data_IF_133541095013
#
_entry.id   IF_133541095013
#
_cell.length_a   1.000
_cell.length_b   1.000
_cell.length_c   1.000
_cell.angle_alpha   90.00
_cell.angle_beta   90.00
_cell.angle_gamma   90.00
#
_symmetry.space_group_name_H-M   'P 1'
#
loop_
_entity.id
_entity.type
_entity.pdbx_description
1 polymer ?
#
# COMPACT_ATOMS: atom_id res chain seq x y z
N UNK A 1 9.87 15.55 27.21
CA UNK A 1 10.24 16.40 26.19
C UNK A 1 9.21 16.81 26.07
N UNK A 2 8.92 18.36 27.08
CA UNK A 2 8.10 19.19 27.40
C UNK A 2 7.21 20.26 26.73
N UNK A 3 6.37 19.71 26.77
CA UNK A 3 5.38 20.26 25.50
C UNK A 3 5.08 21.79 26.49
N UNK A 4 5.42 23.02 26.40
CA UNK A 4 5.27 24.31 27.27
C UNK A 4 3.55 24.45 26.75
N UNK A 5 2.84 25.33 27.91
CA UNK A 5 1.54 25.95 27.17
C UNK A 5 1.27 26.70 26.10
N UNK A 6 2.41 27.11 25.57
CA UNK A 6 2.33 27.98 24.35
C UNK A 6 2.42 26.55 23.02
N UNK A 7 2.40 25.27 23.01
CA UNK A 7 2.54 24.23 22.05
C UNK A 7 1.30 23.12 22.53
N UNK A 8 -0.27 23.73 23.37
CA UNK A 8 -0.98 22.46 23.68
C UNK A 8 -2.48 23.59 23.31
N UNK A 9 -3.02 22.79 22.66
CA UNK A 9 -4.53 23.56 22.23
C UNK A 9 -5.23 22.87 23.76
N UNK A 10 -6.03 24.16 23.90
CA UNK A 10 -6.91 23.80 24.85
C UNK A 10 -8.37 22.42 24.18
N UNK A 11 -8.64 21.58 25.19
CA UNK A 11 -9.40 20.72 24.66
C UNK A 11 -10.79 21.36 24.47
N UNK A 12 -11.15 21.82 25.72
CA UNK A 12 -12.84 22.31 25.64
C UNK A 12 -12.59 24.03 25.57
N UNK A 13 -12.85 24.66 24.90
CA UNK A 13 -13.75 24.21 23.96
C UNK A 13 -13.28 24.48 22.60
N UNK A 14 -11.85 24.72 22.03
CA UNK A 14 -11.68 24.80 20.90
C UNK A 14 -11.46 23.40 20.27
N UNK A 15 -10.38 22.77 20.76
CA UNK A 15 -10.52 21.50 20.04
C UNK A 15 -11.96 20.76 19.35
N UNK A 16 -12.68 20.54 20.43
CA UNK A 16 -14.01 19.61 20.67
C UNK A 16 -14.65 20.52 20.03
N UNK A 17 -14.96 21.66 19.58
CA UNK A 17 -15.25 22.64 18.19
C UNK A 17 -15.25 22.22 17.07
N UNK A 18 -13.82 22.24 16.97
CA UNK A 18 -13.13 21.71 15.33
C UNK A 18 -13.28 20.45 15.08
N UNK A 19 -13.22 19.76 15.91
CA UNK A 19 -13.14 18.08 15.93
C UNK A 19 -15.08 17.36 15.87
N UNK A 20 -15.94 18.46 16.75
CA UNK A 20 -17.40 18.06 15.93
C UNK A 20 -17.35 18.71 14.76
N UNK A 21 -17.26 20.37 14.06
CA UNK A 21 -17.58 20.23 12.95
C UNK A 21 -17.04 19.73 11.70
N UNK A 22 -15.99 19.28 11.90
CA UNK A 22 -15.18 17.74 11.02
C UNK A 22 -16.22 16.79 11.03
N UNK A 23 -16.29 16.05 12.17
CA UNK A 23 -17.50 15.36 12.17
C UNK A 23 -18.36 14.86 11.34
N UNK A 24 -19.20 16.67 11.84
CA UNK A 24 -20.36 16.92 10.61
C UNK A 24 -20.41 17.16 9.33
N UNK A 25 -19.57 18.03 8.99
CA UNK A 25 -19.11 18.16 7.68
C UNK A 25 -18.76 16.75 7.10
N UNK A 26 -18.10 15.96 7.49
CA UNK A 26 -17.30 14.99 6.42
C UNK A 26 -18.90 13.74 6.93
N UNK A 27 -19.86 13.70 7.63
CA UNK A 27 -20.96 13.32 8.22
C UNK A 27 -22.28 13.50 6.58
N UNK A 28 -22.29 15.03 6.75
CA UNK A 28 -22.68 15.65 5.38
C UNK A 28 -22.56 15.50 4.26
N UNK A 29 -21.29 15.79 3.63
CA UNK A 29 -20.88 14.92 2.93
C UNK A 29 -21.21 13.73 2.38
N UNK A 30 -20.94 12.65 3.43
CA UNK A 30 -20.96 11.03 3.58
C UNK A 30 -22.83 10.56 2.66
N UNK A 31 -23.49 11.72 3.54
CA UNK A 31 -24.67 11.52 3.17
C UNK A 31 -24.88 12.60 1.78
N UNK A 32 -24.90 13.43 1.60
CA UNK A 32 -24.72 13.73 0.38
C UNK A 32 -24.63 12.84 -0.90
N UNK A 33 -23.27 12.26 -1.02
CA UNK A 33 -23.00 11.13 -1.39
C UNK A 33 -24.12 9.47 -1.58
N UNK A 34 -23.84 9.36 -0.73
CA UNK A 34 -25.43 8.56 -0.48
C UNK A 34 -26.71 8.56 -1.51
N UNK A 35 -26.86 9.68 -1.36
CA UNK A 35 -28.15 10.42 -2.24
C UNK A 35 -27.83 10.44 -3.55
N UNK A 36 -26.65 10.95 -3.60
CA UNK A 36 -25.86 11.61 -5.47
C UNK A 36 -25.86 10.18 -6.29
N UNK A 37 -25.43 9.40 -5.59
CA UNK A 37 -24.94 7.95 -6.03
C UNK A 37 -25.01 7.06 -5.19
N UNK A 38 -25.74 6.37 -6.13
CA UNK A 38 -26.29 4.57 -5.58
C UNK A 38 -24.57 3.85 -5.69
N UNK A 39 -24.89 3.02 -4.47
CA UNK A 39 -23.74 2.14 -4.98
C UNK A 39 -23.68 0.71 -5.72
N UNK A 40 -23.18 0.47 -7.07
CA UNK A 40 -23.10 -0.48 -7.33
C UNK A 40 -23.87 -2.26 -6.99
N UNK A 41 -25.11 -2.29 -7.20
CA UNK A 41 -25.48 -3.46 -6.97
C UNK A 41 -25.43 -4.97 -7.72
N UNK A 42 -24.91 -5.90 -7.67
CA UNK A 42 -24.72 -6.92 -8.52
C UNK A 42 -25.82 -7.58 -8.34
N UNK A 43 -26.11 -9.01 -9.18
CA UNK A 43 -26.95 -9.73 -9.06
C UNK A 43 -27.35 -10.67 -7.85
N UNK A 44 -28.37 -10.95 -7.66
CA UNK A 44 -28.75 -11.78 -6.33
C UNK A 44 -27.48 -12.92 -6.23
N UNK A 45 -27.41 -12.98 -4.47
CA UNK A 45 -26.46 -13.68 -4.35
C UNK A 45 -26.91 -14.98 -4.61
N UNK A 46 -25.61 -15.88 -5.12
CA UNK A 46 -26.09 -17.45 -5.43
C UNK A 46 -24.85 -18.19 -4.86
N UNK A 47 -25.08 -19.13 -3.77
CA UNK A 47 -23.86 -19.69 -3.01
C UNK A 47 -23.32 -20.82 -4.15
N UNK A 48 -23.84 -21.02 -5.56
CA UNK A 48 -23.60 -22.23 -5.93
C UNK A 48 -22.74 -21.79 -7.03
N UNK A 49 -22.63 -20.11 -7.60
CA UNK A 49 -21.63 -19.71 -8.68
C UNK A 49 -21.21 -18.12 -7.88
N UNK A 50 -19.90 -18.58 -7.06
CA UNK A 50 -19.21 -17.33 -6.44
C UNK A 50 -18.93 -16.23 -7.40
N UNK A 51 -18.82 -14.84 -7.27
CA UNK A 51 -18.55 -14.00 -8.21
C UNK A 51 -16.91 -14.36 -8.59
N UNK A 52 -16.59 -14.44 -10.31
CA UNK A 52 -15.31 -14.64 -10.78
C UNK A 52 -14.50 -13.58 -11.62
N UNK A 53 -13.52 -12.55 -11.42
CA UNK A 53 -12.96 -12.05 -9.75
C UNK A 53 -13.73 -11.67 -8.88
N UNK A 54 -13.20 -11.95 -7.53
CA UNK A 54 -14.25 -11.81 -6.26
C UNK A 54 -13.36 -10.43 -6.17
N UNK A 55 -13.49 -9.06 -6.15
CA UNK A 55 -12.65 -8.11 -6.14
C UNK A 55 -12.68 -7.40 -4.91
N UNK A 56 -12.01 -6.95 -4.08
CA UNK A 56 -11.80 -5.92 -3.07
C UNK A 56 -12.27 -4.43 -2.95
N UNK A 57 -12.60 -3.90 -2.22
CA UNK A 57 -12.64 -2.59 -2.40
C UNK A 57 -10.98 -2.51 -3.10
N UNK A 58 -11.11 -0.98 -3.83
CA UNK A 58 -9.82 -0.17 -4.40
C UNK A 58 -9.20 -0.08 -3.53
N UNK A 59 -9.24 -0.13 -1.99
CA UNK A 59 -8.29 0.58 -1.58
C UNK A 59 -7.44 -1.06 -0.68
N UNK A 60 -8.33 -1.91 -0.71
CA UNK A 60 -7.49 -3.10 -0.53
C UNK A 60 -6.86 -3.98 -1.61
N UNK A 61 -7.42 -3.85 -3.46
CA UNK A 61 -6.85 -4.37 -4.31
C UNK A 61 -4.99 -4.70 -4.59
N UNK A 62 -4.49 -3.79 -4.11
CA UNK A 62 -3.01 -3.61 -3.78
C UNK A 62 -2.74 -4.32 -3.05
N UNK A 63 -3.21 -4.62 -1.86
CA UNK A 63 -3.03 -5.71 -1.18
C UNK A 63 -3.50 -7.11 -1.25
N UNK A 64 -4.31 -7.34 -2.10
CA UNK A 64 -5.13 -8.49 -2.50
C UNK A 64 -4.45 -9.13 -3.81
N UNK A 65 -3.80 -8.34 -4.07
CA UNK A 65 -2.75 -8.61 -5.46
C UNK A 65 -1.54 -9.41 -4.91
N UNK A 66 -1.20 -9.20 -4.05
CA UNK A 66 0.13 -9.54 -3.00
C UNK A 66 -0.50 -10.45 -2.59
N UNK A 67 -1.66 -10.99 -1.83
CA UNK A 67 -2.44 -12.03 -1.36
C UNK A 67 -2.46 -13.10 -2.37
N UNK A 68 -2.78 -12.72 -3.80
CA UNK A 68 -2.67 -13.63 -4.54
C UNK A 68 -1.46 -14.81 -4.64
N UNK A 69 -0.31 -14.14 -4.47
CA UNK A 69 0.86 -14.58 -4.95
C UNK A 69 1.06 -14.87 -3.47
N UNK A 70 0.47 -14.68 -2.13
CA UNK A 70 1.26 -15.57 -1.17
C UNK A 70 -0.14 -14.58 0.00
N UNK A 71 -1.05 -15.99 0.49
CA UNK A 71 -1.73 -15.45 1.55
C UNK A 71 -1.50 -14.87 2.60
N UNK A 72 0.16 -15.39 2.87
CA UNK A 72 0.73 -15.15 4.38
C UNK A 72 1.33 -13.72 4.51
N UNK A 73 2.18 -13.81 3.19
CA UNK A 73 2.36 -12.31 2.86
C UNK A 73 2.04 -11.47 2.73
N UNK A 74 0.84 -11.33 1.99
CA UNK A 74 -0.43 -10.45 1.08
C UNK A 74 -1.43 -10.11 2.94
N UNK A 75 -1.82 -11.72 3.57
CA UNK A 75 -2.42 -11.12 4.33
C UNK A 75 -2.06 -11.07 5.83
N UNK A 76 -0.92 -11.02 6.10
CA UNK A 76 -0.14 -11.56 7.44
C UNK A 76 1.43 -10.63 7.72
N UNK A 77 2.24 -10.78 7.15
CA UNK A 77 3.38 -10.73 7.03
C UNK A 77 3.62 -8.94 6.18
N UNK A 78 3.17 -8.48 5.06
CA UNK A 78 3.27 -7.33 4.78
C UNK A 78 2.29 -6.13 5.92
N UNK A 79 1.15 -6.88 6.15
CA UNK A 79 0.57 -5.53 7.06
C UNK A 79 1.24 -5.76 8.56
N UNK A 80 1.48 -6.58 9.33
CA UNK A 80 2.46 -6.70 10.36
C UNK A 80 3.74 -6.10 10.26
N UNK A 81 4.40 -5.85 9.18
CA UNK A 81 5.83 -5.02 9.26
C UNK A 81 5.29 -3.73 8.94
N UNK A 82 4.34 -3.16 8.37
CA UNK A 82 3.91 -1.71 7.98
C UNK A 82 3.39 -1.30 9.53
N UNK A 83 2.62 -2.26 10.37
CA UNK A 83 2.09 -1.72 11.66
C UNK A 83 3.76 -2.01 12.68
N UNK A 84 4.63 -2.72 12.42
CA UNK A 84 5.32 -2.63 13.53
C UNK A 84 6.25 -1.43 13.08
N UNK A 85 6.83 -1.35 12.25
CA UNK A 85 7.30 -0.46 11.32
C UNK A 85 7.00 1.57 11.38
N UNK A 86 5.51 1.69 11.35
CA UNK A 86 4.93 2.58 12.03
C UNK A 86 5.54 2.73 13.35
N UNK A 87 5.31 2.06 14.44
CA UNK A 87 5.26 1.95 15.59
C UNK A 87 6.55 2.09 16.21
N UNK A 88 7.43 1.67 15.26
CA UNK A 88 9.04 1.66 15.86
C UNK A 88 9.39 3.25 15.51
N UNK A 89 8.99 4.14 14.32
CA UNK A 89 9.06 5.32 13.85
C UNK A 89 9.65 6.25 14.81
N UNK A 90 8.53 6.43 15.95
CA UNK A 90 9.16 7.13 17.45
C UNK A 90 10.38 7.25 18.03
N UNK A 91 10.81 6.24 17.97
CA UNK A 91 12.37 5.28 18.68
C UNK A 91 13.45 5.41 17.71
N UNK A 92 13.13 5.14 16.49
CA UNK A 92 14.10 5.13 15.15
C UNK A 92 14.92 6.72 15.24
N UNK A 93 13.47 7.78 14.65
CA UNK A 93 13.48 9.09 13.96
C UNK A 93 14.04 9.67 15.08
N UNK A 94 14.91 10.37 15.30
CA UNK A 94 16.11 11.36 16.88
C UNK A 94 15.92 12.54 15.74
N UNK A 95 15.17 12.59 14.75
CA UNK A 95 15.51 14.20 14.10
C UNK A 95 14.77 15.00 14.64
N UNK A 96 14.54 16.14 15.10
CA UNK A 96 13.99 17.42 15.65
C UNK A 96 13.57 18.26 15.01
N UNK A 97 14.48 18.26 13.87
CA UNK A 97 13.83 19.48 12.28
C UNK A 97 13.19 18.53 11.08
N UNK A 98 12.44 19.05 10.83
CA UNK A 98 11.60 18.94 9.51
C UNK A 98 10.56 17.97 9.64
N UNK A 99 10.03 17.77 11.01
CA UNK A 99 8.32 16.86 10.75
C UNK A 99 7.58 17.60 10.68
N UNK A 100 6.69 16.47 9.78
CA UNK A 100 5.52 17.22 8.80
C UNK A 100 6.12 17.51 7.20
N UNK A 101 7.03 17.29 7.14
CA UNK A 101 7.76 18.10 5.82
C UNK A 101 7.61 16.94 4.81
N UNK A 102 7.19 16.67 3.61
CA UNK A 102 7.96 15.66 2.79
C UNK A 102 8.56 15.87 1.80
N UNK A 103 8.39 17.18 0.92
CA UNK A 103 9.20 17.42 0.65
C UNK A 103 10.77 18.48 1.37
N UNK A 104 10.56 18.51 2.52
CA UNK A 104 11.27 19.63 3.60
C UNK A 104 12.92 19.16 3.14
N UNK A 105 13.27 20.12 3.60
CA UNK A 105 14.94 20.99 3.11
C UNK A 105 15.84 20.74 1.75
N UNK A 106 16.80 20.87 1.46
CA UNK A 106 17.69 21.23 0.51
C UNK A 106 18.14 19.81 -0.37
N UNK A 107 17.12 18.83 -0.43
CA UNK A 107 17.75 17.81 -0.69
C UNK A 107 15.97 16.57 -0.55
N UNK A 108 15.36 16.92 -0.14
CA UNK A 108 13.82 16.33 -0.02
C UNK A 108 12.69 15.97 -1.34
N UNK A 109 12.78 17.18 -2.04
CA UNK A 109 12.49 16.60 -3.33
C UNK A 109 13.06 15.83 -4.11
N UNK A 110 14.58 15.77 -4.78
CA UNK A 110 15.21 14.91 -5.44
C UNK A 110 15.06 13.55 -4.37
N UNK A 111 15.19 13.43 -3.14
CA UNK A 111 14.95 12.06 -2.51
C UNK A 111 13.67 11.30 -2.86
N UNK A 112 12.96 12.18 -3.39
CA UNK A 112 11.40 11.64 -3.12
C UNK A 112 11.29 11.09 -4.35
N UNK A 113 11.45 11.93 -5.27
CA UNK A 113 11.94 11.58 -7.02
C UNK A 113 12.90 10.57 -7.52
N UNK A 114 13.76 10.30 -6.45
CA UNK A 114 14.85 9.16 -6.94
C UNK A 114 13.77 8.29 -6.21
N UNK A 115 13.73 8.30 -5.12
CA UNK A 115 12.99 7.19 -4.36
C UNK A 115 10.98 6.34 -4.90
N UNK A 116 10.65 7.05 -5.82
CA UNK A 116 9.57 7.08 -6.66
C UNK A 116 10.02 6.44 -7.51
N UNK A 117 10.83 6.92 -8.59
CA UNK A 117 11.37 6.19 -9.82
C UNK A 117 11.91 4.74 -9.49
N UNK A 118 12.74 4.50 -8.23
CA UNK A 118 13.34 3.26 -8.09
C UNK A 118 12.24 2.18 -7.54
N UNK A 119 11.31 2.88 -6.73
CA UNK A 119 9.62 2.33 -6.25
C UNK A 119 8.88 1.63 -7.65
N UNK A 120 8.36 2.54 -8.07
CA UNK A 120 7.64 2.77 -9.60
C UNK A 120 8.74 1.35 -10.99
N UNK A 121 10.06 1.10 -10.81
CA UNK A 121 10.53 0.62 -11.47
C UNK A 121 10.79 -0.54 -11.04
N UNK A 122 10.59 -0.73 -10.03
CA UNK A 122 10.76 -1.96 -8.71
C UNK A 122 9.51 -2.72 -8.96
N UNK A 123 8.68 -2.15 -8.67
CA UNK A 123 6.88 -2.90 -8.84
C UNK A 123 6.82 -2.98 -10.08
N UNK A 124 7.14 -2.49 -11.28
CA UNK A 124 6.63 -2.63 -12.50
C UNK A 124 7.38 -3.92 -12.79
N UNK A 125 9.02 -4.00 -12.59
CA UNK A 125 9.85 -5.19 -13.21
C UNK A 125 8.97 -6.69 -12.19
N UNK A 126 9.00 -6.20 -11.54
CA UNK A 126 8.57 -7.97 -10.12
C UNK A 126 7.26 -8.18 -10.94
N UNK A 127 6.13 -7.30 -11.41
CA UNK A 127 4.97 -8.31 -11.69
C UNK A 127 5.08 -8.00 -12.88
N UNK A 128 5.99 -7.43 -14.14
CA UNK A 128 6.23 -7.98 -15.56
C UNK A 128 6.89 -9.26 -15.37
N UNK A 129 7.81 -9.25 -14.42
CA UNK A 129 8.42 -10.93 -14.46
C UNK A 129 7.20 -12.11 -14.09
N UNK A 130 6.11 -11.64 -13.30
CA UNK A 130 5.34 -12.63 -12.67
C UNK A 130 4.13 -12.83 -13.14
N UNK A 131 4.13 -11.79 -14.18
CA UNK A 131 2.53 -12.09 -15.16
C UNK A 131 3.71 -12.78 -16.40
N UNK A 132 4.85 -12.60 -17.01
CA UNK A 132 5.10 -12.98 -18.08
C UNK A 132 6.10 -14.30 -18.12
N UNK A 133 6.27 -14.45 -16.90
CA UNK A 133 7.41 -16.08 -16.01
C UNK A 133 6.53 -17.28 -15.38
N UNK A 134 5.21 -16.30 -15.05
CA UNK A 134 4.70 -16.84 -13.06
C UNK A 134 5.82 -17.13 -12.70
N UNK A 135 5.36 -18.08 -11.31
CA UNK A 135 6.42 -17.74 -10.27
C UNK A 135 6.60 -19.31 -9.41
N UNK A 136 7.21 -19.09 -8.74
CA UNK A 136 7.65 -20.48 -8.30
C UNK A 136 6.68 -21.33 -7.42
N UNK A 137 5.60 -20.98 -7.32
CA UNK A 137 4.20 -22.14 -7.11
C UNK A 137 3.86 -22.53 -8.46
N UNK A 138 3.90 -21.75 -9.80
CA UNK A 138 3.13 -22.33 -10.57
C UNK A 138 4.56 -23.22 -11.50
N UNK A 139 5.75 -22.95 -11.47
CA UNK A 139 6.70 -23.49 -11.78
C UNK A 139 7.12 -25.12 -10.86
N UNK A 140 6.93 -25.00 -9.52
CA UNK A 140 7.08 -26.20 -8.70
C UNK A 140 5.99 -26.05 -7.38
N UNK A 141 4.72 -26.61 -8.20
CA UNK A 141 3.81 -26.46 -6.87
C UNK A 141 3.78 -26.93 -5.95
N UNK A 142 4.85 -28.48 -5.64
CA UNK A 142 5.28 -28.79 -4.23
C UNK A 142 6.36 -28.12 -3.91
N UNK A 143 6.70 -27.03 -3.80
CA UNK A 143 7.79 -26.27 -3.03
C UNK A 143 7.52 -26.18 -1.52
N UNK A 144 8.17 -26.69 -0.58
CA UNK A 144 8.22 -25.89 0.49
C UNK A 144 7.25 -24.92 0.82
N UNK A 145 6.56 -24.75 1.62
CA UNK A 145 5.33 -23.46 1.86
C UNK A 145 6.71 -22.10 2.29
N UNK A 146 7.78 -22.58 3.08
CA UNK A 146 8.61 -21.82 3.48
C UNK A 146 9.21 -20.87 2.29
N UNK A 147 9.66 -21.43 1.43
CA UNK A 147 10.23 -21.33 0.28
C UNK A 147 9.62 -20.29 -0.82
N UNK A 148 7.83 -20.68 -1.03
CA UNK A 148 6.74 -19.98 -1.92
C UNK A 148 6.42 -18.78 -1.03
N UNK A 149 6.74 -18.77 0.07
CA UNK A 149 6.92 -17.55 1.30
C UNK A 149 7.59 -16.66 0.62
N UNK A 150 8.90 -17.21 0.90
CA UNK A 150 9.86 -16.20 0.84
C UNK A 150 10.55 -16.09 -0.31
N UNK A 151 9.99 -16.27 -1.68
CA UNK A 151 10.54 -15.82 -2.63
C UNK A 151 9.02 -15.42 -3.70
N UNK A 152 8.00 -14.98 -3.03
CA UNK A 152 7.12 -14.55 -3.61
C UNK A 152 7.75 -12.97 -4.33
N UNK A 153 6.45 -12.06 -5.29
CA UNK A 153 6.69 -11.08 -5.36
C UNK A 153 6.34 -9.71 -4.62
N UNK A 154 5.24 -10.10 -3.20
CA UNK A 154 6.00 -9.34 -2.23
C UNK A 154 6.61 -9.69 -1.18
N UNK A 155 7.01 -10.27 -1.48
CA UNK A 155 8.46 -10.30 -0.50
C UNK A 155 9.81 -9.90 -1.51
N UNK A 156 10.01 -9.87 -2.14
CA UNK A 156 11.15 -9.56 -3.21
C UNK A 156 10.64 -7.90 -3.31
N UNK A 157 9.59 -7.85 -3.71
CA UNK A 157 9.26 -6.13 -3.16
C UNK A 157 9.35 -5.29 -2.25
N UNK A 158 8.88 -6.27 -0.96
CA UNK A 158 9.22 -5.73 0.07
C UNK A 158 10.43 -5.41 1.02
N UNK A 159 11.66 -6.69 0.58
CA UNK A 159 12.95 -6.94 0.43
C UNK A 159 13.97 -5.48 -0.13
N UNK A 160 13.16 -5.44 -1.65
CA UNK A 160 13.73 -4.22 -2.60
C UNK A 160 13.95 -3.20 -2.12
N UNK A 161 12.66 -2.62 -1.12
CA UNK A 161 12.13 -1.35 -0.61
C UNK A 161 13.02 -1.37 0.52
N UNK A 162 13.13 -2.05 1.49
CA UNK A 162 13.93 -2.10 2.65
C UNK A 162 14.79 -1.78 2.78
N UNK A 163 15.84 -2.39 1.41
CA UNK A 163 17.67 -2.83 1.30
C UNK A 163 17.51 -1.14 0.79
N UNK A 164 16.67 -0.21 -0.51
CA UNK A 164 16.64 0.58 -0.94
C UNK A 164 16.41 1.67 0.51
N UNK A 165 16.28 1.62 1.41
CA UNK A 165 15.55 2.10 2.54
C UNK A 165 17.24 2.25 3.25
N UNK A 166 17.46 1.02 3.44
CA UNK A 166 18.90 1.05 4.27
C UNK A 166 20.17 1.57 3.54
N UNK A 167 19.84 1.71 2.21
CA UNK A 167 20.79 2.14 1.46
C UNK A 167 20.63 3.70 1.54
N UNK A 168 19.41 4.43 1.90
CA UNK A 168 19.05 5.64 2.23
C UNK A 168 19.78 6.28 3.26
N UNK A 169 19.35 5.36 4.45
CA UNK A 169 19.73 5.90 5.73
C UNK A 169 21.55 5.88 5.25
N UNK A 170 21.85 5.01 4.89
CA UNK A 170 23.96 5.14 5.14
C UNK A 170 24.02 6.56 4.27
N UNK A 171 23.29 6.34 2.71
CA UNK A 171 24.12 7.84 2.02
C UNK A 171 23.90 8.89 2.49
N UNK A 172 22.32 8.98 3.00
CA UNK A 172 22.46 10.43 3.82
C UNK A 172 22.43 10.56 5.58
N UNK A 173 23.26 9.42 6.01
CA UNK A 173 23.43 9.80 7.57
C UNK A 173 22.02 9.86 8.37
N UNK A 174 20.88 9.44 7.94
CA UNK A 174 19.19 10.25 8.56
C UNK A 174 18.42 9.11 8.34
N UNK A 175 18.07 8.60 9.21
CA UNK A 175 16.82 7.70 9.94
C UNK A 175 15.47 8.36 9.09
N UNK A 176 14.97 9.47 8.92
CA UNK A 176 14.03 10.26 8.04
C UNK A 176 14.26 9.79 7.20
N UNK A 177 15.36 10.37 6.20
CA UNK A 177 15.23 10.24 5.01
C UNK A 177 15.36 8.41 4.61
N UNK A 178 15.54 7.57 5.57
CA UNK A 178 15.34 6.09 5.36
C UNK A 178 13.60 5.95 4.86
N UNK A 179 13.41 6.33 6.09
CA UNK A 179 11.73 6.33 6.50
C UNK A 179 10.86 6.85 5.07
N UNK A 180 11.18 7.84 4.13
CA UNK A 180 10.90 8.98 3.31
C UNK A 180 10.25 8.16 2.32
N UNK A 181 12.16 7.42 1.94
CA UNK A 181 12.50 6.66 0.89
C UNK A 181 11.65 5.32 1.08
N UNK A 182 11.35 4.52 2.23
CA UNK A 182 10.46 3.58 2.02
C UNK A 182 9.23 3.92 2.03
N UNK A 183 8.34 4.86 2.65
CA UNK A 183 7.20 5.49 2.49
C UNK A 183 6.98 6.05 1.28
N UNK A 184 7.70 6.27 0.45
CA UNK A 184 7.65 6.73 -1.10
C UNK A 184 7.80 5.38 -1.94
N UNK A 185 8.44 4.40 -1.99
CA UNK A 185 8.28 3.20 -2.38
C UNK A 185 6.92 2.50 -2.55
N UNK A 186 6.87 2.40 -1.29
CA UNK A 186 5.60 1.99 -0.72
C UNK A 186 4.36 2.56 -1.34
N UNK A 187 4.08 4.11 -1.44
CA UNK A 187 2.89 4.37 -1.99
C UNK A 187 2.88 4.06 -3.29
N UNK A 188 4.43 4.00 -4.37
CA UNK A 188 4.52 4.04 -5.29
C UNK A 188 3.75 2.49 -5.85
N UNK A 189 4.76 1.51 -5.22
CA UNK A 189 4.29 0.26 -5.12
C UNK A 189 2.85 -0.41 -4.72
N UNK A 190 1.88 0.41 -4.03
CA UNK A 190 1.03 0.58 -3.54
C UNK A 190 0.07 0.77 -4.67
N UNK A 191 -0.08 1.62 -5.36
CA UNK A 191 -0.55 2.55 -6.93
C UNK A 191 -0.54 1.68 -8.10
N UNK A 192 0.58 1.27 -8.29
CA UNK A 192 0.80 0.73 -9.16
C UNK A 192 -0.47 -1.03 -9.22
N UNK A 193 -0.34 -1.34 -7.91
CA UNK A 193 -0.90 -3.03 -7.37
C UNK A 193 -2.24 -2.70 -7.59
N UNK A 194 -2.65 -1.81 -6.84
CA UNK A 194 -3.86 -0.66 -7.23
C UNK A 194 -4.72 -1.37 -7.83
N UNK A 195 -3.90 -0.20 -9.40
CA UNK A 195 -4.21 -0.41 -11.09
C UNK A 195 -4.18 -1.72 -11.44
N UNK A 196 -3.29 -2.58 -11.31
CA UNK A 196 -3.21 -4.04 -11.74
C UNK A 196 -3.97 -4.82 -11.48
N UNK A 197 -4.68 -4.91 -10.17
CA UNK A 197 -5.77 -5.29 -9.81
C UNK A 197 -7.17 -5.43 -10.01
N UNK A 198 -7.76 -3.60 -10.32
CA UNK A 198 -8.69 -2.45 -10.53
C UNK A 198 -8.69 -3.41 -12.29
N UNK A 199 -8.09 -3.17 -12.97
CA UNK A 199 -8.24 -3.17 -14.25
C UNK A 199 -7.87 -4.12 -15.26
N UNK A 200 -6.44 -5.24 -14.86
CA UNK A 200 -5.79 -6.10 -15.78
C UNK A 200 -6.03 -7.40 -14.91
N UNK A 201 -6.60 -7.40 -13.46
CA UNK A 201 -7.11 -8.91 -12.50
C UNK A 201 -8.50 -9.26 -13.35
N UNK A 202 -8.63 -10.40 -14.17
CA UNK A 202 -10.29 -10.70 -14.34
C UNK A 202 -9.92 -12.51 -13.78
N UNK A 203 -11.19 -12.94 -14.62
CA UNK A 203 -11.76 -14.78 -13.43
C UNK A 203 -10.30 -15.10 -13.44
N UNK A 204 -10.43 -15.70 -11.99
CA UNK A 204 -9.60 -16.46 -11.59
C UNK A 204 -8.11 -15.69 -10.84
N UNK A 205 -8.20 -14.57 -11.20
CA UNK A 205 -7.60 -13.64 -10.93
C UNK A 205 -6.23 -13.28 -12.04
N UNK A 206 -6.39 -14.13 -13.41
CA UNK A 206 -5.39 -13.68 -14.38
C UNK A 206 -5.52 -12.83 -14.63
N UNK A 207 -4.08 -12.44 -15.52
CA UNK A 207 -3.85 -11.34 -16.27
C UNK A 207 -4.35 -10.97 -16.98
N UNK A 208 -4.88 -9.87 -17.56
CA UNK A 208 -5.78 -9.48 -18.84
C UNK A 208 -5.82 -8.08 -19.37
N UNK A 209 -5.16 -7.93 -20.69
CA UNK A 209 -5.33 -6.47 -21.20
C UNK A 209 -6.64 -5.96 -21.02
N UNK A 210 -7.41 -6.46 -21.38
CA UNK A 210 -8.71 -5.74 -21.57
C UNK A 210 -10.44 -6.96 -21.07
N UNK A 211 -10.85 -6.46 -20.41
CA UNK A 211 -12.17 -7.31 -20.27
C UNK A 211 -12.72 -8.06 -21.31
N UNK A 212 -12.64 -7.73 -22.38
CA UNK A 212 -13.32 -8.32 -24.05
C UNK A 212 -12.24 -9.49 -23.94
N UNK A 213 -10.83 -9.79 -23.80
CA UNK A 213 -9.81 -10.99 -23.60
C UNK A 213 -10.79 -11.75 -22.19
N UNK A 214 -11.49 -11.83 -21.73
CA UNK A 214 -11.97 -12.97 -20.69
C UNK A 214 -13.03 -13.80 -21.33
N UNK A 215 -12.50 -15.02 -21.16
CA UNK A 215 -12.87 -15.98 -21.37
C UNK A 215 -14.36 -16.42 -21.21
N UNK A 216 -15.07 -16.54 -22.08
CA UNK A 216 -16.86 -16.81 -22.21
C UNK A 216 -16.73 -17.69 -21.52
N UNK A 217 -18.36 -17.42 -20.42
CA UNK A 217 -18.50 -18.39 -20.01
C UNK A 217 -19.47 -19.47 -20.50
#
# INVERSE_FOLDING_TARGET
>A
VGNGPENTLPAMPHLFYAETSVFMLTTLFCLALAVAANAPLKEIANPLVPENPAKAPWYFLGLQELVAHSAFMGGIGIPSIVLVGLGLIPYLDREEEGTGRWFGGPGGLPLVLRSAAFGLAAVLAVEAVAVRFGWIREWWPEAPQILITAVNPGTILTLLYALYSIWTVRRHDSTRAGALALFTCFLCGFLVLTVIGTYFRGPNWDFYWSPADWPAH
#
